data_IF_508107760930
#
_entry.id   IF_508107760930
#
_cell.length_a   1.000
_cell.length_b   1.000
_cell.length_c   1.000
_cell.angle_alpha   90.00
_cell.angle_beta   90.00
_cell.angle_gamma   90.00
#
_symmetry.space_group_name_H-M   'P 1'
#
loop_
_entity.id
_entity.type
_entity.pdbx_description
1 polymer ?
#
# COMPACT_ATOMS: atom_id res chain seq x y z
N UNK A 1 -10.87 -19.60 37.58
CA UNK A 1 -9.57 -19.13 37.72
C UNK A 1 -9.22 -18.93 36.09
N UNK A 2 -9.16 -19.48 34.91
CA UNK A 2 -9.22 -19.26 33.36
C UNK A 2 -9.64 -17.59 33.34
N UNK A 3 -10.65 -17.19 33.76
CA UNK A 3 -11.34 -16.06 33.24
C UNK A 3 -10.47 -14.75 33.61
N UNK A 4 -9.46 -14.87 34.76
CA UNK A 4 -8.47 -13.91 35.03
C UNK A 4 -7.03 -14.09 34.50
N UNK A 5 -6.59 -15.23 34.08
CA UNK A 5 -5.66 -15.28 33.27
C UNK A 5 -5.85 -14.94 31.94
N UNK A 6 -7.07 -14.66 31.20
CA UNK A 6 -7.79 -14.54 29.91
C UNK A 6 -7.58 -12.97 29.60
N UNK A 7 -7.95 -12.38 30.70
CA UNK A 7 -8.08 -11.18 31.04
C UNK A 7 -6.65 -10.58 31.09
N UNK A 8 -5.83 -11.06 31.74
CA UNK A 8 -4.34 -10.76 31.58
C UNK A 8 -3.47 -10.79 30.17
N UNK A 9 -3.81 -12.09 29.49
CA UNK A 9 -3.50 -12.78 28.45
C UNK A 9 -3.45 -11.31 27.18
N UNK A 10 -4.97 -11.27 27.23
CA UNK A 10 -5.42 -10.15 26.47
C UNK A 10 -5.01 -8.63 26.53
N UNK A 11 -4.43 -8.20 27.99
CA UNK A 11 -3.74 -7.33 28.35
C UNK A 11 -2.60 -6.95 28.34
N UNK A 12 -2.12 -7.85 27.86
CA UNK A 12 -0.57 -8.14 27.95
C UNK A 12 -0.54 -7.98 26.12
N UNK A 13 -1.41 -8.73 25.42
CA UNK A 13 -1.15 -8.52 24.16
C UNK A 13 -1.80 -7.00 23.55
N UNK A 14 -2.47 -6.37 23.78
CA UNK A 14 -2.94 -5.28 23.78
C UNK A 14 -2.03 -4.23 24.02
N UNK A 15 -0.90 -4.70 25.38
CA UNK A 15 0.14 -3.97 25.26
C UNK A 15 1.53 -3.71 24.53
N UNK A 16 1.43 -4.79 23.78
CA UNK A 16 2.78 -5.14 22.92
C UNK A 16 1.92 -4.69 21.44
N UNK A 17 0.42 -4.49 21.19
CA UNK A 17 -0.14 -3.84 19.77
C UNK A 17 0.37 -2.43 20.13
N UNK A 18 -0.23 -2.19 21.00
CA UNK A 18 0.21 -0.37 21.07
C UNK A 18 1.67 -0.16 20.96
N UNK A 19 3.02 -0.88 21.49
CA UNK A 19 4.37 -0.50 21.30
C UNK A 19 4.17 -1.07 19.77
N UNK A 20 4.13 -1.81 19.30
CA UNK A 20 4.10 -2.24 17.85
C UNK A 20 3.55 -0.80 17.01
N UNK A 21 2.57 -0.25 17.39
CA UNK A 21 1.90 0.95 16.57
C UNK A 21 2.44 2.33 16.79
N UNK A 22 3.11 2.06 18.14
CA UNK A 22 3.95 3.38 18.33
C UNK A 22 5.44 3.36 17.54
N UNK A 23 5.76 2.77 16.95
CA UNK A 23 7.01 2.37 16.42
C UNK A 23 6.78 2.49 15.13
N UNK A 24 6.10 2.53 14.63
CA UNK A 24 5.18 3.01 13.07
C UNK A 24 5.65 4.26 13.07
N UNK A 25 7.04 4.69 12.34
CA UNK A 25 7.46 6.22 12.71
C UNK A 25 6.69 6.94 11.65
N UNK A 26 6.53 8.70 11.18
CA UNK A 26 5.92 9.30 10.53
C UNK A 26 6.84 9.12 8.95
N UNK A 27 7.43 8.42 8.60
CA UNK A 27 8.36 8.13 7.27
C UNK A 27 7.84 7.13 7.12
N UNK A 28 7.57 7.15 5.46
CA UNK A 28 7.18 6.16 4.42
C UNK A 28 7.21 5.27 4.81
N UNK A 29 6.47 3.63 4.78
CA UNK A 29 6.66 2.69 4.98
C UNK A 29 7.51 1.98 3.82
N UNK A 30 7.97 0.73 3.76
CA UNK A 30 8.62 0.04 2.37
C UNK A 30 7.07 -0.67 1.40
N UNK A 31 6.21 -0.02 2.33
CA UNK A 31 4.90 -0.93 1.20
C UNK A 31 4.44 0.17 0.79
N UNK A 32 4.47 1.34 0.95
CA UNK A 32 3.75 2.80 0.95
C UNK A 32 4.50 3.27 -0.40
N UNK A 33 5.86 3.24 -0.16
CA UNK A 33 6.65 3.80 -0.77
C UNK A 33 7.17 2.42 -2.55
N UNK A 34 6.65 0.98 -1.97
CA UNK A 34 6.16 0.17 -3.54
C UNK A 34 5.18 0.54 -4.06
N UNK A 35 4.13 1.04 -3.17
CA UNK A 35 2.50 1.56 -3.66
C UNK A 35 3.01 2.31 -4.61
N UNK A 36 3.27 3.07 -3.89
CA UNK A 36 3.55 4.51 -4.72
C UNK A 36 4.53 4.08 -6.45
N UNK A 37 5.54 3.55 -6.48
CA UNK A 37 6.78 3.02 -7.68
C UNK A 37 5.74 2.31 -8.79
N UNK A 38 4.30 1.29 -8.03
CA UNK A 38 3.61 0.87 -8.81
C UNK A 38 2.65 1.43 -9.56
N UNK A 39 1.96 2.52 -8.68
CA UNK A 39 0.89 3.35 -8.97
C UNK A 39 1.82 4.54 -10.24
N UNK A 40 2.92 4.61 -10.10
CA UNK A 40 3.53 6.00 -10.90
C UNK A 40 4.01 5.23 -12.16
N UNK A 41 4.42 3.42 -12.15
CA UNK A 41 4.37 3.00 -13.18
C UNK A 41 3.68 2.43 -14.07
N UNK A 42 1.91 2.56 -13.43
CA UNK A 42 0.85 2.24 -14.00
C UNK A 42 0.19 3.51 -14.73
N UNK A 43 0.38 4.96 -14.22
CA UNK A 43 0.06 5.98 -14.93
C UNK A 43 1.01 5.68 -15.98
N UNK A 44 2.30 6.04 -15.94
CA UNK A 44 3.64 5.77 -17.31
C UNK A 44 3.09 4.51 -18.41
N UNK A 45 2.69 3.79 -17.40
CA UNK A 45 2.48 2.85 -18.81
C UNK A 45 0.94 2.75 -19.77
N UNK A 46 0.21 3.57 -18.71
CA UNK A 46 -1.07 3.98 -19.52
C UNK A 46 -1.26 4.80 -20.36
N UNK A 47 -0.27 6.07 -20.22
CA UNK A 47 -0.10 7.65 -21.13
C UNK A 47 0.47 6.73 -22.48
N UNK A 48 1.51 5.90 -22.30
CA UNK A 48 2.30 5.02 -23.38
C UNK A 48 0.93 4.34 -24.32
N UNK A 49 0.28 3.50 -23.71
CA UNK A 49 -0.77 2.90 -24.30
C UNK A 49 -1.69 3.91 -25.18
N UNK A 50 -2.37 5.24 -24.76
CA UNK A 50 -2.95 6.49 -24.90
C UNK A 50 -2.28 6.56 -26.27
N UNK A 51 -0.71 6.99 -26.09
CA UNK A 51 -0.20 7.68 -27.25
C UNK A 51 -0.24 6.48 -28.42
N UNK A 52 0.27 5.24 -28.06
CA UNK A 52 0.22 4.55 -28.99
C UNK A 52 -1.50 3.58 -29.63
N UNK A 53 -2.41 4.26 -28.96
CA UNK A 53 -3.72 4.43 -29.49
C UNK A 53 -3.68 5.79 -30.74
N UNK A 54 -3.51 6.48 -30.08
CA UNK A 54 -4.04 7.81 -31.03
C UNK A 54 -3.16 7.88 -32.21
N UNK A 55 -1.55 7.23 -31.82
CA UNK A 55 -0.95 7.17 -33.35
C UNK A 55 -1.50 6.06 -34.10
N UNK A 56 -2.13 4.93 -33.78
CA UNK A 56 -2.97 3.85 -34.62
C UNK A 56 -4.02 4.51 -35.15
N UNK A 57 -4.73 4.56 -34.57
CA UNK A 57 -5.96 5.81 -34.93
C UNK A 57 -6.06 7.07 -36.08
N UNK A 58 -4.78 7.68 -36.10
CA UNK A 58 -4.25 8.62 -37.03
C UNK A 58 -3.86 7.99 -38.25
N UNK A 59 -3.41 6.73 -38.08
CA UNK A 59 -2.79 5.89 -39.10
C UNK A 59 -3.74 5.49 -40.00
N UNK A 60 -5.02 5.13 -39.40
CA UNK A 60 -5.88 4.49 -39.95
C UNK A 60 -6.97 5.47 -40.73
N UNK A 61 -7.12 6.50 -40.08
CA UNK A 61 -7.70 7.87 -40.88
C UNK A 61 -6.96 8.44 -41.68
N UNK A 62 -5.90 8.37 -42.57
CA UNK A 62 -5.32 8.98 -43.23
C UNK A 62 -5.39 7.14 -44.71
#
# INVERSE_FOLDING_TARGET
MYKGFKAIGVAILLAFLAVGLAACGDDEGPAEEAGENIDETMEDAGEEMEEAGEDMEDAAEE
#
